data_IF_539642817012
#
_entry.id   IF_539642817012
#
_cell.length_a   1.000
_cell.length_b   1.000
_cell.length_c   1.000
_cell.angle_alpha   90.00
_cell.angle_beta   90.00
_cell.angle_gamma   90.00
#
_symmetry.space_group_name_H-M   'P 1'
#
loop_
_entity.id
_entity.type
_entity.pdbx_description
1 polymer ?
#
# COMPACT_ATOMS: atom_id res chain seq x y z
N UNK A 1 38.94 -63.72 -42.85
CA UNK A 1 38.74 -63.40 -42.27
C UNK A 1 38.32 -62.25 -41.20
N UNK A 2 36.71 -62.06 -41.33
CA UNK A 2 35.92 -61.29 -40.66
C UNK A 2 34.92 -61.05 -39.17
N UNK A 3 35.76 -59.89 -38.73
CA UNK A 3 35.47 -59.74 -36.74
C UNK A 3 34.63 -59.10 -37.33
N UNK A 4 33.24 -59.55 -36.59
CA UNK A 4 32.15 -59.23 -36.10
C UNK A 4 32.55 -58.38 -34.85
N UNK A 5 32.35 -57.35 -34.57
CA UNK A 5 32.45 -56.60 -33.25
C UNK A 5 30.85 -56.47 -32.96
N UNK A 6 29.86 -56.92 -32.18
CA UNK A 6 28.67 -56.40 -31.96
C UNK A 6 28.93 -55.68 -30.50
N UNK A 7 28.27 -54.17 -30.17
CA UNK A 7 28.18 -53.12 -29.71
C UNK A 7 27.46 -53.70 -28.21
N UNK A 8 28.43 -54.39 -26.78
CA UNK A 8 27.24 -53.91 -26.40
C UNK A 8 27.00 -52.70 -25.50
N UNK A 9 25.76 -52.21 -25.69
CA UNK A 9 24.85 -51.78 -25.45
C UNK A 9 23.64 -52.06 -24.23
N UNK A 10 24.56 -51.53 -23.09
CA UNK A 10 23.30 -51.36 -21.39
C UNK A 10 22.79 -50.66 -21.47
N UNK A 11 21.23 -50.56 -22.42
CA UNK A 11 20.63 -49.63 -22.14
C UNK A 11 19.96 -49.48 -21.08
N UNK A 12 20.47 -49.74 -20.16
CA UNK A 12 19.18 -49.04 -18.88
C UNK A 12 19.09 -47.77 -18.96
N UNK A 13 17.77 -47.78 -19.92
CA UNK A 13 16.91 -46.42 -20.21
C UNK A 13 15.79 -46.66 -18.84
N UNK A 14 16.08 -45.74 -17.75
CA UNK A 14 14.92 -45.90 -16.69
C UNK A 14 14.09 -44.45 -17.86
N UNK A 15 13.09 -45.20 -18.16
CA UNK A 15 12.03 -44.09 -19.16
C UNK A 15 11.68 -43.37 -18.00
N UNK A 16 12.14 -42.28 -17.59
CA UNK A 16 11.60 -40.56 -17.05
C UNK A 16 10.07 -40.67 -17.22
N UNK A 17 8.98 -40.93 -16.57
CA UNK A 17 8.01 -40.61 -17.12
C UNK A 17 7.43 -39.44 -17.08
N UNK A 18 6.84 -38.88 -18.26
CA UNK A 18 6.18 -37.38 -18.20
C UNK A 18 5.63 -36.70 -17.42
N UNK A 19 4.90 -37.64 -16.42
CA UNK A 19 4.33 -38.07 -14.92
C UNK A 19 5.02 -37.16 -13.72
N UNK A 20 6.44 -37.93 -13.92
CA UNK A 20 7.24 -37.43 -12.54
C UNK A 20 7.64 -36.32 -12.94
N UNK A 21 7.70 -35.59 -14.11
CA UNK A 21 8.11 -34.27 -14.88
C UNK A 21 6.79 -33.48 -14.00
N UNK A 22 5.68 -33.68 -14.67
CA UNK A 22 4.81 -32.40 -13.98
C UNK A 22 4.56 -32.54 -12.54
N UNK A 23 5.35 -33.63 -11.72
CA UNK A 23 5.08 -33.56 -10.50
C UNK A 23 5.93 -32.70 -9.75
N UNK A 24 7.06 -32.56 -10.39
CA UNK A 24 8.51 -31.43 -9.90
C UNK A 24 7.86 -30.44 -10.17
N UNK A 25 6.79 -30.00 -11.29
CA UNK A 25 6.91 -28.38 -11.73
C UNK A 25 5.53 -27.91 -10.91
N UNK A 26 4.63 -28.76 -9.84
CA UNK A 26 3.25 -28.27 -9.49
C UNK A 26 2.60 -27.69 -10.07
N UNK A 27 2.45 -28.17 -11.42
CA UNK A 27 1.58 -28.33 -12.62
C UNK A 27 0.02 -29.34 -12.77
N UNK A 28 -0.71 -29.25 -12.17
CA UNK A 28 -2.24 -30.14 -11.69
C UNK A 28 -2.58 -29.57 -12.86
N UNK A 29 -2.92 -30.22 -13.66
CA UNK A 29 -3.78 -30.21 -14.75
C UNK A 29 -5.14 -29.48 -14.94
N UNK A 30 -4.96 -28.24 -14.85
CA UNK A 30 -6.66 -27.71 -14.86
C UNK A 30 -6.72 -27.55 -16.58
N UNK A 31 -7.00 -28.67 -17.80
CA UNK A 31 -7.33 -27.93 -19.20
C UNK A 31 -8.47 -29.29 -19.43
N UNK A 32 -9.56 -28.96 -18.90
CA UNK A 32 -10.63 -29.58 -19.26
C UNK A 32 -10.85 -29.72 -21.36
N UNK A 33 -11.01 -30.98 -21.58
CA UNK A 33 -11.42 -31.30 -22.93
C UNK A 33 -12.50 -32.04 -22.82
N UNK A 34 -13.59 -32.08 -23.21
CA UNK A 34 -14.48 -32.74 -22.95
C UNK A 34 -15.17 -33.90 -24.07
N UNK A 35 -15.64 -34.96 -23.31
CA UNK A 35 -16.59 -36.03 -23.58
C UNK A 35 -16.83 -37.19 -22.99
N UNK A 36 -17.69 -37.14 -22.99
CA UNK A 36 -18.95 -38.76 -22.74
C UNK A 36 -18.32 -39.31 -21.17
N UNK A 37 -19.40 -39.80 -20.15
CA UNK A 37 -19.48 -40.77 -19.24
C UNK A 37 -19.61 -42.04 -19.91
N UNK A 38 -19.97 -42.75 -19.09
CA UNK A 38 -20.90 -43.12 -17.52
C UNK A 38 -20.04 -43.87 -16.33
N UNK A 39 -20.01 -43.84 -15.12
CA UNK A 39 -20.29 -44.27 -13.96
C UNK A 39 -19.81 -44.05 -12.58
N UNK A 40 -20.82 -43.54 -12.33
CA UNK A 40 -21.33 -44.18 -10.76
C UNK A 40 -19.97 -44.42 -9.66
N UNK A 41 -20.89 -44.60 -8.32
CA UNK A 41 -19.86 -44.79 -7.22
C UNK A 41 -18.83 -43.68 -7.16
N UNK A 42 -18.36 -43.06 -5.69
CA UNK A 42 -19.22 -43.35 -4.74
C UNK A 42 -18.83 -42.18 -3.44
N UNK A 43 -19.94 -42.08 -2.71
CA UNK A 43 -19.39 -41.02 -1.84
C UNK A 43 -18.13 -40.97 -0.80
N UNK A 44 -17.35 -40.00 -0.50
CA UNK A 44 -16.11 -39.84 0.33
C UNK A 44 -16.11 -38.40 0.63
N UNK A 45 -16.87 -37.16 0.90
CA UNK A 45 -16.61 -35.85 1.04
C UNK A 45 -17.28 -35.56 2.56
N UNK A 46 -17.11 -36.33 3.87
CA UNK A 46 -16.84 -35.89 4.89
C UNK A 46 -15.98 -36.48 6.25
N UNK A 47 -15.30 -34.78 6.69
CA UNK A 47 -14.01 -35.27 7.78
C UNK A 47 -12.67 -34.89 7.31
N UNK A 48 -12.10 -33.56 7.40
CA UNK A 48 -10.95 -33.74 8.12
C UNK A 48 -10.97 -31.89 8.20
N UNK A 49 -11.75 -31.52 9.28
CA UNK A 49 -11.40 -31.25 10.63
C UNK A 49 -9.79 -31.04 10.76
N UNK A 50 -9.28 -29.55 10.69
CA UNK A 50 -8.63 -29.03 12.15
C UNK A 50 -7.55 -30.24 12.42
N UNK A 51 -6.25 -29.87 11.86
CA UNK A 51 -4.81 -30.20 12.01
C UNK A 51 -4.23 -29.02 12.20
N UNK A 52 -4.28 -28.53 13.57
CA UNK A 52 -3.17 -27.95 14.44
C UNK A 52 -1.94 -27.32 13.38
N UNK A 53 -1.75 -26.36 12.99
CA UNK A 53 -0.76 -25.29 13.27
C UNK A 53 -0.08 -24.86 14.14
N UNK A 54 0.49 -25.73 15.19
CA UNK A 54 0.69 -25.55 16.30
C UNK A 54 2.20 -25.72 15.80
N UNK A 55 2.34 -24.19 15.37
CA UNK A 55 3.56 -23.74 15.05
C UNK A 55 3.93 -23.14 15.90
N UNK A 56 4.81 -23.90 16.79
CA UNK A 56 5.40 -22.58 18.28
C UNK A 56 6.30 -21.43 18.04
N UNK A 57 5.92 -20.35 18.03
CA UNK A 57 6.34 -19.15 18.02
C UNK A 57 6.57 -18.70 19.38
N UNK A 58 7.79 -19.27 19.52
CA UNK A 58 8.26 -18.59 20.99
C UNK A 58 7.80 -17.03 21.08
N UNK A 59 7.15 -16.42 22.08
CA UNK A 59 7.43 -15.40 22.29
C UNK A 59 8.77 -14.97 22.59
N UNK A 60 9.52 -14.15 21.77
CA UNK A 60 10.62 -13.84 22.54
C UNK A 60 10.12 -13.15 23.39
N UNK A 61 10.82 -13.53 24.38
CA UNK A 61 10.29 -12.75 25.68
C UNK A 61 10.78 -11.03 25.63
N UNK A 62 9.55 -10.00 25.36
CA UNK A 62 10.24 -8.70 25.70
C UNK A 62 10.67 -8.49 27.00
N UNK A 63 12.14 -8.48 27.52
CA UNK A 63 12.18 -7.88 28.18
C UNK A 63 11.51 -6.43 29.04
N UNK A 64 10.64 -6.31 30.13
CA UNK A 64 10.07 -4.64 30.24
C UNK A 64 11.15 -4.02 30.06
N UNK A 65 10.21 -2.63 29.31
CA UNK A 65 11.48 -1.49 30.10
C UNK A 65 12.06 -0.96 31.39
N UNK A 66 13.00 -0.61 31.27
CA UNK A 66 13.66 0.06 32.37
C UNK A 66 12.68 0.98 33.11
N UNK A 67 12.08 0.56 34.42
CA UNK A 67 11.30 1.38 35.13
C UNK A 67 12.23 2.64 35.11
N UNK A 68 11.31 4.37 34.82
CA UNK A 68 12.28 5.43 34.72
C UNK A 68 12.78 6.11 36.79
N UNK A 69 14.08 5.83 36.81
CA UNK A 69 14.67 5.94 38.32
C UNK A 69 14.18 7.45 38.70
N UNK A 70 13.11 7.35 39.42
CA UNK A 70 12.57 9.14 39.69
C UNK A 70 13.52 9.44 40.85
N UNK A 71 14.49 10.31 40.38
CA UNK A 71 15.05 11.29 41.26
C UNK A 71 15.36 12.16 40.71
N UNK A 72 14.43 13.75 40.62
CA UNK A 72 15.09 14.76 40.09
C UNK A 72 14.01 15.72 40.85
N UNK A 73 13.90 15.96 42.04
CA UNK A 73 13.23 17.28 42.81
C UNK A 73 13.48 18.37 41.95
N UNK A 74 12.75 19.25 41.43
CA UNK A 74 12.80 20.64 41.16
C UNK A 74 11.29 21.23 41.35
N UNK A 75 11.17 21.88 42.69
CA UNK A 75 10.38 22.71 43.64
C UNK A 75 10.07 23.74 42.94
N UNK A 76 8.78 23.38 41.92
CA UNK A 76 8.27 24.34 41.11
C UNK A 76 6.28 24.18 41.33
N UNK A 77 5.80 24.57 42.60
CA UNK A 77 4.08 24.13 42.86
C UNK A 77 3.48 24.72 42.14
N UNK A 78 3.25 25.01 40.67
CA UNK A 78 1.86 24.52 39.68
C UNK A 78 1.96 22.92 40.07
N UNK A 79 0.72 22.86 40.74
CA UNK A 79 -0.05 21.25 40.26
C UNK A 79 -0.73 21.28 39.29
N UNK A 80 0.12 20.84 38.05
CA UNK A 80 -1.16 20.40 36.82
C UNK A 80 -2.40 19.47 37.45
N UNK A 81 -3.61 20.23 37.65
CA UNK A 81 -4.67 19.29 37.45
C UNK A 81 -4.86 17.97 37.08
N UNK A 82 -5.25 16.78 37.74
CA UNK A 82 -5.21 15.33 37.65
C UNK A 82 -5.50 15.22 36.29
N UNK A 83 -6.03 16.18 35.21
CA UNK A 83 -6.42 15.48 34.15
C UNK A 83 -5.19 15.91 32.70
N UNK A 84 -4.48 16.85 33.16
CA UNK A 84 -3.25 18.00 32.59
C UNK A 84 -2.03 15.95 32.34
N UNK A 85 -1.87 15.48 33.41
CA UNK A 85 -1.12 14.75 33.10
C UNK A 85 -1.15 13.76 32.33
N UNK A 86 -2.43 13.03 32.35
CA UNK A 86 -2.99 11.89 31.86
C UNK A 86 -2.13 12.50 29.41
N UNK A 87 -2.69 13.61 29.40
CA UNK A 87 -2.37 14.05 28.64
C UNK A 87 -0.77 13.65 27.41
N UNK A 88 -0.03 13.96 28.57
CA UNK A 88 0.91 14.37 28.69
C UNK A 88 1.96 12.69 28.77
N UNK A 89 1.14 11.83 28.85
CA UNK A 89 2.32 10.46 29.33
C UNK A 89 1.24 9.92 27.92
N UNK A 90 0.14 10.22 27.42
CA UNK A 90 -0.59 9.66 26.08
C UNK A 90 0.29 10.26 25.19
N UNK A 91 0.63 11.74 25.19
CA UNK A 91 1.53 11.64 23.76
C UNK A 91 2.99 11.23 24.10
N UNK A 92 3.84 11.19 24.83
CA UNK A 92 4.88 10.87 25.45
C UNK A 92 4.83 9.18 24.89
N UNK A 93 3.86 8.35 25.11
CA UNK A 93 3.45 7.10 24.32
C UNK A 93 3.45 6.98 22.81
N UNK A 94 2.38 8.04 22.47
CA UNK A 94 2.34 8.28 20.81
C UNK A 94 3.43 8.30 20.27
N UNK A 95 4.25 9.28 20.76
CA UNK A 95 5.59 9.64 20.30
C UNK A 95 6.33 8.27 20.17
N UNK A 96 6.42 7.66 21.13
CA UNK A 96 7.79 6.53 21.32
C UNK A 96 7.33 5.39 20.54
N UNK A 97 5.82 4.88 20.23
CA UNK A 97 4.84 4.27 19.22
C UNK A 97 5.53 4.34 17.76
N UNK A 98 5.04 5.95 17.06
CA UNK A 98 5.69 6.12 16.11
C UNK A 98 6.84 6.03 15.94
N UNK A 99 8.24 6.46 16.68
CA UNK A 99 9.72 6.08 16.63
C UNK A 99 9.92 4.57 16.28
N UNK A 100 9.49 3.76 17.12
CA UNK A 100 9.23 1.82 16.75
C UNK A 100 9.13 1.46 15.45
N UNK A 101 7.14 2.14 15.14
CA UNK A 101 6.98 1.84 13.67
C UNK A 101 8.19 2.45 12.62
N UNK A 102 8.19 3.75 12.96
CA UNK A 102 9.41 3.93 11.74
C UNK A 102 11.11 3.39 12.03
N UNK A 103 11.22 2.68 12.94
CA UNK A 103 12.29 2.00 12.78
C UNK A 103 11.92 0.67 12.46
N UNK A 104 11.07 0.51 12.63
CA UNK A 104 10.37 -1.04 11.87
C UNK A 104 9.66 -0.85 10.43
N UNK A 105 9.81 -0.08 10.07
CA UNK A 105 9.63 0.56 8.58
C UNK A 105 10.73 1.33 7.96
N UNK A 106 11.82 1.41 8.34
CA UNK A 106 13.01 1.50 8.26
C UNK A 106 13.98 -0.11 8.05
N UNK A 107 13.43 -0.82 8.72
CA UNK A 107 14.12 -2.47 8.49
C UNK A 107 13.56 -2.83 7.49
N UNK A 108 12.28 -2.82 6.99
CA UNK A 108 11.69 -3.41 6.13
C UNK A 108 12.00 -3.36 4.72
N UNK A 109 12.22 -1.51 4.48
CA UNK A 109 12.88 -0.97 3.48
C UNK A 109 14.02 -1.46 3.46
N UNK A 110 14.92 -1.48 4.24
CA UNK A 110 15.84 -1.60 4.33
C UNK A 110 16.51 -3.49 3.66
N UNK A 111 15.27 -4.45 4.40
CA UNK A 111 15.46 -5.85 3.63
C UNK A 111 14.73 -5.77 2.15
N UNK A 112 13.86 -5.35 1.68
CA UNK A 112 13.17 -5.24 0.70
C UNK A 112 14.73 -4.64 -0.45
N UNK A 113 15.76 -3.80 -0.23
CA UNK A 113 16.85 -3.29 -1.00
C UNK A 113 17.53 -4.69 -1.00
N UNK A 114 17.67 -4.96 0.07
CA UNK A 114 19.07 -6.35 -0.03
C UNK A 114 18.34 -7.42 -0.66
N UNK A 115 16.67 -8.16 -0.69
CA UNK A 115 16.47 -8.51 -1.99
C UNK A 115 16.48 -8.32 -2.75
N UNK A 116 15.91 -6.96 -3.77
CA UNK A 116 16.22 -6.83 -4.95
C UNK A 116 17.56 -6.94 -5.23
N UNK A 117 18.88 -6.55 -4.77
CA UNK A 117 19.93 -6.79 -4.97
C UNK A 117 20.03 -7.87 -5.34
N UNK A 118 19.65 -9.16 -4.39
CA UNK A 118 19.67 -10.38 -4.41
C UNK A 118 19.11 -11.47 -6.02
N UNK A 119 18.29 -10.73 -6.04
CA UNK A 119 17.26 -10.73 -7.56
C UNK A 119 18.49 -10.58 -8.72
N UNK A 120 18.48 -9.27 -8.66
CA UNK A 120 19.26 -8.63 -9.12
C UNK A 120 20.67 -9.78 -9.96
N UNK A 121 21.26 -10.25 -8.57
CA UNK A 121 22.28 -10.89 -9.08
C UNK A 121 22.24 -12.43 -9.14
N UNK A 122 21.25 -13.30 -8.78
CA UNK A 122 20.74 -14.17 -9.66
C UNK A 122 20.42 -14.10 -11.27
N UNK A 123 19.33 -12.65 -11.36
CA UNK A 123 18.95 -12.66 -12.83
C UNK A 123 20.76 -12.81 -13.69
N UNK A 124 21.40 -11.97 -13.16
CA UNK A 124 22.83 -11.84 -13.87
C UNK A 124 23.56 -13.47 -14.02
N UNK A 125 22.93 -14.50 -12.77
CA UNK A 125 23.68 -15.47 -13.22
C UNK A 125 23.15 -16.25 -14.02
N UNK A 126 21.68 -16.54 -14.15
CA UNK A 126 20.58 -17.03 -15.37
C UNK A 126 20.89 -16.58 -16.48
N UNK A 127 21.09 -15.41 -16.99
CA UNK A 127 21.93 -14.69 -18.17
C UNK A 127 23.14 -15.25 -18.41
N UNK A 128 24.18 -15.66 -17.48
CA UNK A 128 25.03 -16.20 -17.90
C UNK A 128 25.06 -17.56 -18.26
N UNK A 129 24.41 -18.57 -17.46
CA UNK A 129 24.28 -19.80 -17.58
C UNK A 129 23.32 -20.11 -19.28
N UNK A 130 22.65 -18.70 -19.39
CA UNK A 130 22.09 -19.18 -20.85
C UNK A 130 23.43 -18.77 -21.96
N UNK A 131 23.79 -17.84 -21.59
CA UNK A 131 25.53 -17.85 -22.60
C UNK A 131 26.13 -19.00 -22.54
N UNK A 132 26.12 -19.93 -21.22
CA UNK A 132 27.31 -21.15 -21.46
C UNK A 132 26.22 -22.10 -22.18
N UNK A 133 25.41 -21.73 -22.13
CA UNK A 133 23.88 -23.08 -22.67
C UNK A 133 24.31 -23.11 -24.25
N UNK A 134 23.81 -21.53 -24.87
CA UNK A 134 24.29 -21.72 -26.19
C UNK A 134 25.45 -21.54 -26.84
N UNK A 135 26.72 -21.27 -26.37
CA UNK A 135 27.82 -21.75 -26.62
C UNK A 135 28.22 -23.05 -26.44
N UNK A 136 28.00 -23.85 -25.61
CA UNK A 136 27.36 -25.47 -25.72
C UNK A 136 27.17 -25.97 -26.69
N UNK A 137 25.60 -25.74 -27.06
CA UNK A 137 24.93 -26.37 -27.82
C UNK A 137 25.73 -25.67 -29.47
N UNK A 138 26.31 -24.68 -29.39
CA UNK A 138 27.13 -24.04 -30.76
C UNK A 138 28.25 -24.69 -30.84
N UNK A 139 29.11 -25.28 -29.82
CA UNK A 139 30.30 -26.13 -29.67
C UNK A 139 29.50 -27.68 -30.50
N UNK A 140 28.35 -27.79 -30.43
CA UNK A 140 28.01 -28.79 -31.48
C UNK A 140 28.77 -30.68 -30.65
N UNK A 141 28.73 -30.37 -29.10
CA UNK A 141 29.25 -31.18 -27.93
C UNK A 141 28.17 -31.98 -27.72
N UNK A 142 27.29 -33.06 -28.22
CA UNK A 142 26.53 -34.32 -27.67
C UNK A 142 26.16 -34.73 -26.18
N UNK A 143 27.31 -33.72 -25.44
CA UNK A 143 27.28 -34.41 -24.06
C UNK A 143 25.69 -33.78 -23.40
N UNK A 144 25.12 -35.00 -23.75
CA UNK A 144 23.56 -34.98 -23.03
C UNK A 144 23.79 -34.96 -21.62
N UNK A 145 24.90 -35.48 -20.64
CA UNK A 145 24.85 -35.42 -19.34
C UNK A 145 25.34 -34.05 -18.99
N UNK A 146 25.94 -33.13 -20.02
CA UNK A 146 26.56 -31.67 -19.59
C UNK A 146 24.86 -30.68 -19.97
N UNK A 147 24.45 -30.81 -21.20
CA UNK A 147 22.85 -30.59 -21.06
C UNK A 147 22.58 -30.31 -19.66
N UNK A 148 22.18 -31.68 -19.68
CA UNK A 148 20.97 -32.27 -18.54
C UNK A 148 21.32 -31.56 -17.08
N UNK A 149 22.56 -31.61 -17.37
CA UNK A 149 23.07 -30.34 -15.87
C UNK A 149 23.10 -28.98 -15.56
N UNK A 150 23.22 -28.83 -16.58
CA UNK A 150 23.01 -27.07 -16.74
C UNK A 150 21.49 -26.96 -17.06
N UNK A 151 20.60 -27.71 -17.08
CA UNK A 151 19.05 -27.31 -17.05
C UNK A 151 18.66 -27.77 -15.51
N UNK A 152 19.18 -28.38 -15.43
CA UNK A 152 18.96 -29.39 -13.57
C UNK A 152 19.20 -27.38 -12.99
N UNK A 153 20.41 -27.11 -12.94
CA UNK A 153 21.23 -25.92 -12.97
C UNK A 153 20.20 -24.62 -12.99
N UNK A 154 19.45 -24.62 -14.21
CA UNK A 154 18.45 -23.33 -14.81
C UNK A 154 17.27 -23.35 -14.34
N UNK A 155 16.40 -24.32 -14.12
CA UNK A 155 15.05 -25.24 -13.40
C UNK A 155 15.44 -24.93 -11.75
N UNK A 156 16.44 -25.09 -10.73
CA UNK A 156 17.21 -24.82 -9.53
C UNK A 156 17.08 -22.93 -9.47
N UNK A 157 17.93 -22.17 -10.36
CA UNK A 157 18.11 -20.66 -10.10
C UNK A 157 16.56 -20.20 -10.19
N UNK A 158 15.31 -21.17 -11.31
CA UNK A 158 14.25 -20.14 -11.50
C UNK A 158 13.72 -20.41 -10.30
N UNK A 159 13.52 -21.36 -9.73
CA UNK A 159 13.10 -21.77 -8.45
C UNK A 159 13.24 -20.57 -7.31
N UNK A 160 14.70 -20.32 -7.44
CA UNK A 160 15.22 -19.46 -6.37
C UNK A 160 14.71 -18.16 -6.40
N UNK A 161 14.64 -17.74 -7.68
CA UNK A 161 14.07 -16.57 -8.25
C UNK A 161 13.09 -16.25 -7.76
N UNK A 162 11.56 -17.00 -8.42
CA UNK A 162 10.52 -17.79 -7.95
C UNK A 162 10.42 -17.34 -6.11
N UNK A 163 11.10 -18.02 -5.39
CA UNK A 163 11.25 -18.02 -3.97
C UNK A 163 11.45 -16.72 -3.26
N UNK A 164 12.29 -15.61 -3.74
CA UNK A 164 13.14 -14.24 -3.18
C UNK A 164 11.92 -13.16 -3.84
N UNK A 165 10.87 -13.30 -5.26
CA UNK A 165 9.85 -12.82 -5.63
C UNK A 165 9.30 -12.39 -4.75
N UNK A 166 8.49 -13.80 -4.10
CA UNK A 166 7.54 -13.82 -3.07
C UNK A 166 8.32 -13.27 -1.41
N UNK A 167 9.13 -13.25 -1.18
CA UNK A 167 9.77 -12.82 0.07
C UNK A 167 9.72 -11.48 -0.24
N UNK A 168 10.63 -11.06 -1.19
CA UNK A 168 9.93 -9.19 -1.44
C UNK A 168 9.04 -9.03 -1.53
N UNK A 169 7.60 -9.29 -2.35
CA UNK A 169 6.34 -9.00 -2.54
C UNK A 169 6.09 -9.01 -0.86
N UNK A 170 6.24 -10.21 0.08
CA UNK A 170 5.71 -9.68 1.60
C UNK A 170 6.33 -9.18 1.88
N UNK A 171 7.52 -8.76 2.19
CA UNK A 171 8.09 -7.22 2.64
C UNK A 171 7.72 -6.10 1.86
N UNK A 172 7.60 -6.02 1.12
CA UNK A 172 6.56 -4.27 0.63
C UNK A 172 5.12 -4.49 1.35
N UNK A 173 4.25 -5.93 1.11
CA UNK A 173 3.11 -6.15 1.61
C UNK A 173 3.22 -5.19 3.22
N UNK A 174 3.71 -5.89 3.89
CA UNK A 174 4.34 -5.65 5.59
C UNK A 174 4.74 -4.17 5.77
N UNK A 175 5.41 -3.55 4.50
CA UNK A 175 5.93 -1.89 4.77
C UNK A 175 4.97 -1.17 4.35
N UNK A 176 3.48 -1.89 3.16
CA UNK A 176 2.44 -1.13 3.19
C UNK A 176 2.04 -0.91 4.90
N UNK A 177 1.73 -1.94 5.11
CA UNK A 177 0.79 -2.38 6.42
C UNK A 177 0.80 -1.32 7.83
N UNK A 178 2.76 -1.23 7.62
CA UNK A 178 3.71 -0.41 8.33
C UNK A 178 2.98 1.44 8.39
N UNK A 179 3.35 1.23 7.11
CA UNK A 179 2.88 2.76 6.80
C UNK A 179 1.66 3.28 7.15
N UNK A 180 0.59 2.26 6.85
CA UNK A 180 -0.46 2.60 6.96
C UNK A 180 -0.51 2.76 8.33
N UNK A 181 -0.15 2.22 9.32
CA UNK A 181 0.10 2.26 10.82
C UNK A 181 0.93 3.34 10.96
N UNK A 182 1.91 3.69 10.82
CA UNK A 182 2.48 4.87 11.00
C UNK A 182 2.10 6.34 11.27
N UNK A 183 1.11 6.36 9.72
CA UNK A 183 0.39 7.46 9.63
C UNK A 183 -1.20 7.44 10.82
N UNK A 184 -1.57 6.46 11.15
CA UNK A 184 -2.60 5.97 11.71
C UNK A 184 -2.22 6.90 13.47
N UNK A 185 -0.99 6.74 13.82
CA UNK A 185 -0.34 7.22 14.88
C UNK A 185 -0.10 8.37 14.74
N UNK A 186 0.25 8.85 13.69
CA UNK A 186 0.67 10.23 13.39
C UNK A 186 -0.41 11.38 13.39
N UNK A 187 -2.11 10.93 13.05
CA UNK A 187 -3.23 11.68 12.76
C UNK A 187 -3.15 11.77 14.45
N UNK A 188 -3.59 10.32 15.29
CA UNK A 188 -3.40 10.43 16.36
C UNK A 188 -2.71 11.29 17.59
N UNK A 189 -1.57 11.46 16.77
CA UNK A 189 -0.54 12.32 17.54
C UNK A 189 -0.82 14.05 17.19
N UNK A 190 -1.50 14.21 15.94
CA UNK A 190 -1.67 15.59 15.91
C UNK A 190 -3.52 16.05 16.52
N UNK A 191 -4.22 14.97 16.82
CA UNK A 191 -5.41 15.08 17.64
C UNK A 191 -5.50 15.34 18.94
N UNK A 192 -4.35 14.57 19.43
CA UNK A 192 -3.77 15.07 21.01
C UNK A 192 -3.80 16.04 20.82
N UNK A 193 -2.38 16.28 20.05
CA UNK A 193 -1.69 17.82 20.02
C UNK A 193 -3.01 19.30 19.90
N UNK A 194 -3.68 19.31 18.89
CA UNK A 194 -5.14 19.81 18.99
C UNK A 194 -5.60 20.12 20.32
N UNK A 195 -5.72 19.05 21.11
CA UNK A 195 -6.91 18.77 21.96
C UNK A 195 -6.03 19.53 22.64
N UNK A 196 -4.88 19.82 23.17
CA UNK A 196 -4.02 20.21 24.57
C UNK A 196 -3.81 21.90 23.98
N UNK A 197 -3.88 22.34 22.51
CA UNK A 197 -4.08 23.56 21.95
C UNK A 197 -5.57 24.09 22.34
N UNK A 198 -6.26 23.06 21.91
CA UNK A 198 -7.68 23.94 22.63
C UNK A 198 -8.14 23.94 23.85
N UNK A 199 -7.46 22.56 24.64
CA UNK A 199 -8.00 23.21 26.10
C UNK A 199 -7.04 24.25 26.95
N UNK A 200 -5.75 24.52 26.82
CA UNK A 200 -5.10 26.05 26.61
C UNK A 200 -5.85 27.27 25.97
N UNK A 201 -6.42 27.04 24.89
CA UNK A 201 -7.54 28.34 24.37
C UNK A 201 -8.55 28.46 25.38
N UNK A 202 -9.41 27.45 25.83
CA UNK A 202 -10.23 27.36 26.94
C UNK A 202 -9.94 28.32 28.52
N UNK A 203 -8.76 27.48 28.45
CA UNK A 203 -7.93 27.84 30.07
C UNK A 203 -7.44 29.17 30.11
N UNK A 204 -7.56 29.78 28.84
CA UNK A 204 -7.06 31.66 28.87
C UNK A 204 -8.33 32.32 28.80
N UNK A 205 -9.55 31.74 29.37
CA UNK A 205 -10.84 33.38 29.22
C UNK A 205 -9.76 34.18 29.69
N UNK A 206 -10.38 34.97 28.65
CA UNK A 206 -10.22 36.81 29.39
C UNK A 206 -10.68 37.14 30.60
N UNK A 207 -9.99 37.47 31.52
CA UNK A 207 -10.07 37.95 32.39
C UNK A 207 -11.53 39.43 32.42
N UNK A 208 -11.79 39.40 31.50
CA UNK A 208 -12.63 40.34 31.29
C UNK A 208 -14.02 40.80 32.91
N UNK A 209 -13.22 41.23 33.63
CA UNK A 209 -13.75 41.04 35.37
C UNK A 209 -13.45 41.88 36.05
N UNK A 210 -12.37 42.86 36.29
CA UNK A 210 -12.06 43.38 37.20
C UNK A 210 -10.60 44.52 36.27
N UNK A 211 -10.99 45.64 35.84
CA UNK A 211 -11.28 47.06 36.83
C UNK A 211 -12.27 47.97 35.92
N UNK A 212 -13.41 48.06 36.11
CA UNK A 212 -13.81 49.23 35.40
C UNK A 212 -14.32 50.02 36.63
N UNK A 213 -13.37 50.63 37.07
CA UNK A 213 -13.28 51.86 38.25
C UNK A 213 -11.96 52.60 38.76
N UNK A 214 -12.34 53.72 38.01
CA UNK A 214 -11.57 54.98 38.55
C UNK A 214 -10.22 55.48 37.63
N UNK A 215 -10.10 55.98 36.64
CA UNK A 215 -10.13 58.04 36.38
C UNK A 215 -10.26 58.49 35.11
N UNK A 216 -10.90 59.02 34.86
CA UNK A 216 -11.84 59.44 34.12
C UNK A 216 -10.59 61.48 34.47
N UNK A 217 -10.47 62.04 33.26
CA UNK A 217 -9.76 63.16 32.80
C UNK A 217 -8.60 63.27 33.04
N UNK A 218 -8.34 63.97 31.25
CA UNK A 218 -7.40 64.58 30.82
C UNK A 218 -7.62 64.67 29.53
N UNK A 219 -8.07 66.09 29.00
CA UNK A 219 -8.44 66.75 27.81
C UNK A 219 -7.19 66.36 26.88
N UNK A 220 -8.22 67.02 25.40
CA UNK A 220 -6.91 67.25 24.65
C UNK A 220 -8.37 66.69 22.99
N UNK A 221 -8.91 68.02 21.99
CA UNK A 221 -9.39 67.64 21.07
C UNK A 221 -8.09 67.96 19.71
N UNK A 222 -8.41 67.51 18.78
CA UNK A 222 -7.64 67.66 18.03
C UNK A 222 -8.26 67.06 16.83
N UNK A 223 -8.35 68.23 15.99
CA UNK A 223 -8.62 68.70 14.40
C UNK A 223 -8.42 67.65 13.31
N UNK A 224 -9.39 67.84 12.62
CA UNK A 224 -8.91 66.99 11.14
C UNK A 224 -8.22 67.75 9.88
N UNK A 225 -7.36 67.68 9.18
CA UNK A 225 -7.31 68.67 7.84
C UNK A 225 -8.11 67.84 6.79
N UNK A 226 -8.95 69.17 6.14
CA UNK A 226 -9.34 68.98 5.37
C UNK A 226 -8.75 69.30 3.75
N UNK A 227 -8.65 68.50 2.73
CA UNK A 227 -8.65 68.84 1.78
C UNK A 227 -6.90 68.73 0.64
N UNK A 228 -7.47 67.73 -0.29
CA UNK A 228 -6.74 68.48 -1.89
C UNK A 228 -7.44 67.22 -3.07
N UNK A 229 -7.98 68.00 -3.47
CA UNK A 229 -8.06 67.55 -4.75
C UNK A 229 -7.12 67.11 -6.05
N UNK A 230 -7.45 65.92 -7.27
CA UNK A 230 -7.35 66.35 -8.36
C UNK A 230 -7.75 64.74 -9.12
N UNK A 231 -8.15 64.86 -9.93
CA UNK A 231 -8.28 63.92 -11.43
C UNK A 231 -8.71 62.19 -11.75
N UNK A 232 -9.16 62.43 -12.31
CA UNK A 232 -10.31 62.01 -13.76
C UNK A 232 -8.59 61.35 -14.57
N UNK A 233 -9.31 60.39 -14.80
CA UNK A 233 -8.98 59.35 -15.85
C UNK A 233 -10.09 57.83 -15.63
N UNK A 234 -11.26 57.71 -16.01
CA UNK A 234 -12.03 57.85 -17.64
C UNK A 234 -11.66 56.59 -17.50
N UNK A 235 -12.91 55.47 -17.80
CA UNK A 235 -12.90 54.14 -18.53
C UNK A 235 -14.33 53.54 -18.34
N UNK A 236 -15.26 53.17 -19.08
CA UNK A 236 -16.93 53.29 -19.50
C UNK A 236 -17.87 52.32 -18.59
N UNK A 237 -18.86 52.44 -18.57
CA UNK A 237 -19.92 51.44 -17.66
C UNK A 237 -20.31 50.75 -19.17
N UNK A 238 -20.46 49.47 -18.74
CA UNK A 238 -21.65 48.91 -19.25
C UNK A 238 -22.60 47.30 -18.69
N UNK A 239 -23.72 47.97 -18.38
CA UNK A 239 -24.55 46.66 -18.08
C UNK A 239 -24.88 46.08 -16.70
N UNK A 240 -25.42 46.18 -15.68
CA UNK A 240 -26.49 45.59 -14.99
C UNK A 240 -26.81 44.30 -15.72
N UNK A 241 -26.51 42.91 -15.30
CA UNK A 241 -27.89 41.98 -15.11
C UNK A 241 -27.44 41.53 -13.72
N UNK A 242 -28.89 41.88 -12.76
CA UNK A 242 -28.75 41.31 -11.71
C UNK A 242 -29.40 40.24 -12.05
N UNK A 243 -28.51 38.83 -11.03
CA UNK A 243 -28.82 37.97 -10.43
C UNK A 243 -28.23 37.58 -9.27
N UNK A 244 -29.01 37.15 -8.35
CA UNK A 244 -28.38 37.15 -6.84
C UNK A 244 -27.43 36.17 -6.54
N UNK A 245 -26.41 36.66 -6.42
CA UNK A 245 -25.18 35.72 -6.03
C UNK A 245 -24.94 36.14 -4.17
N UNK A 246 -25.65 34.91 -3.61
CA UNK A 246 -25.64 35.07 -2.18
C UNK A 246 -24.00 34.54 -1.85
N UNK A 247 -23.36 35.55 -1.47
CA UNK A 247 -22.16 34.80 -1.42
C UNK A 247 -21.96 34.10 0.26
N UNK A 248 -21.34 33.30 0.51
CA UNK A 248 -21.54 32.51 1.34
C UNK A 248 -20.44 32.66 2.45
N UNK A 249 -20.57 33.52 3.54
CA UNK A 249 -19.58 34.03 4.48
C UNK A 249 -19.38 32.81 5.39
N UNK A 250 -18.71 31.92 5.10
CA UNK A 250 -17.98 30.64 5.40
C UNK A 250 -17.08 31.10 6.52
N UNK A 251 -17.04 30.75 7.84
CA UNK A 251 -16.79 31.11 8.74
C UNK A 251 -15.40 29.97 9.03
N UNK A 252 -14.55 30.62 9.31
CA UNK A 252 -13.14 30.08 9.77
C UNK A 252 -13.03 28.38 11.20
N UNK A 253 -13.70 27.46 10.43
CA UNK A 253 -14.13 26.53 11.48
C UNK A 253 -14.93 25.51 11.30
N UNK A 254 -15.36 25.48 9.62
CA UNK A 254 -16.03 23.80 9.33
C UNK A 254 -15.30 22.78 9.31
N UNK A 255 -15.56 22.12 10.68
CA UNK A 255 -15.12 21.22 11.02
C UNK A 255 -15.58 20.31 9.70
N UNK A 256 -14.39 19.23 9.09
CA UNK A 256 -15.20 18.58 7.77
C UNK A 256 -15.73 18.08 8.46
N UNK A 257 -16.96 18.00 7.97
CA UNK A 257 -18.28 16.52 8.05
C UNK A 257 -17.68 15.17 8.18
N UNK A 258 -18.17 14.45 8.32
CA UNK A 258 -18.27 12.84 7.76
C UNK A 258 -19.01 12.67 6.42
N UNK A 259 -19.77 13.82 5.70
CA UNK A 259 -20.23 14.02 4.57
C UNK A 259 -18.52 14.58 3.79
N UNK A 260 -17.61 15.27 4.07
CA UNK A 260 -16.72 15.53 3.29
C UNK A 260 -16.14 14.35 2.73
N UNK A 261 -15.98 13.56 3.83
CA UNK A 261 -14.59 12.35 3.72
C UNK A 261 -15.41 11.24 2.56
N UNK A 262 -16.81 11.15 2.49
CA UNK A 262 -18.03 10.57 1.97
C UNK A 262 -17.93 10.78 0.12
N UNK A 263 -17.85 11.94 0.30
CA UNK A 263 -18.07 12.99 -0.83
C UNK A 263 -16.52 12.60 -1.59
N UNK A 264 -15.47 12.68 -1.60
CA UNK A 264 -14.40 12.07 -1.64
C UNK A 264 -14.11 10.94 -2.19
N UNK A 265 -14.72 10.15 -1.46
CA UNK A 265 -14.64 8.88 -1.67
C UNK A 265 -15.75 8.03 -2.99
N UNK A 266 -16.97 8.95 -3.19
CA UNK A 266 -17.86 8.53 -4.15
C UNK A 266 -16.98 9.66 -5.97
N UNK A 267 -16.42 10.86 -5.18
CA UNK A 267 -15.95 11.36 -6.51
C UNK A 267 -14.93 10.59 -6.98
N UNK A 268 -13.66 10.16 -6.29
CA UNK A 268 -13.00 8.93 -6.54
C UNK A 268 -13.55 7.80 -7.43
N UNK A 269 -14.28 7.21 -6.31
CA UNK A 269 -15.42 6.12 -7.36
C UNK A 269 -15.95 6.34 -8.58
N UNK A 270 -16.35 7.55 -8.87
CA UNK A 270 -16.85 7.87 -10.73
C UNK A 270 -15.63 7.69 -11.04
N UNK A 271 -14.56 8.51 -10.56
CA UNK A 271 -13.23 8.56 -11.66
C UNK A 271 -12.78 7.47 -12.05
N UNK A 272 -12.84 6.61 -11.48
CA UNK A 272 -11.93 5.19 -11.69
C UNK A 272 -13.29 4.29 -12.26
N UNK A 273 -14.56 4.52 -12.49
CA UNK A 273 -15.31 3.73 -13.35
C UNK A 273 -15.14 4.42 -14.51
N UNK A 274 -15.03 5.61 -14.30
CA UNK A 274 -15.10 5.95 -16.18
C UNK A 274 -13.46 5.84 -16.55
N UNK A 275 -12.28 6.17 -16.40
CA UNK A 275 -11.30 4.83 -16.70
C UNK A 275 -11.54 3.94 -16.88
N UNK A 276 -12.18 2.96 -16.21
CA UNK A 276 -12.10 0.97 -16.45
C UNK A 276 -13.08 1.35 -17.61
N UNK A 277 -14.08 2.84 -18.02
CA UNK A 277 -15.17 2.03 -19.10
C UNK A 277 -14.51 2.56 -20.61
N UNK A 278 -13.13 3.51 -20.03
CA UNK A 278 -12.50 4.10 -21.15
C UNK A 278 -11.55 2.60 -21.91
N UNK A 279 -10.66 2.27 -20.74
CA UNK A 279 -10.01 1.50 -21.17
C UNK A 279 -10.61 -0.12 -21.37
N UNK A 280 -11.98 -0.40 -21.56
CA UNK A 280 -12.80 -1.46 -21.93
C UNK A 280 -13.23 -0.90 -23.16
N UNK A 281 -13.26 0.44 -23.56
CA UNK A 281 -13.62 0.98 -25.17
C UNK A 281 -12.21 0.58 -25.90
N UNK A 282 -11.25 0.99 -25.18
CA UNK A 282 -9.83 0.63 -25.85
C UNK A 282 -9.84 -0.83 -26.21
N UNK A 283 -9.96 -2.12 -25.25
CA UNK A 283 -9.78 -3.22 -25.53
C UNK A 283 -10.49 -3.65 -26.56
N UNK A 284 -12.37 -3.34 -26.47
CA UNK A 284 -13.07 -3.78 -27.75
C UNK A 284 -12.42 -3.03 -29.12
N UNK A 285 -12.29 -2.16 -29.07
CA UNK A 285 -11.47 -1.41 -30.34
C UNK A 285 -10.04 -2.32 -30.64
N UNK A 286 -9.58 -2.59 -30.05
CA UNK A 286 -8.68 -3.42 -30.82
C UNK A 286 -9.05 -4.41 -31.16
N UNK A 287 -9.04 -4.92 -32.16
CA UNK A 287 -8.68 -5.97 -32.97
C UNK A 287 -8.61 -7.07 -32.44
N UNK A 288 -9.26 -8.59 -32.78
CA UNK A 288 -9.43 -9.44 -32.46
C UNK A 288 -8.11 -10.42 -32.22
N UNK A 289 -7.55 -10.09 -33.59
CA UNK A 289 -5.74 -10.31 -33.96
C UNK A 289 -4.93 -9.07 -33.34
N UNK A 290 -5.38 -8.66 -32.26
CA UNK A 290 -4.07 -8.52 -31.19
C UNK A 290 -3.35 -9.37 -30.83
N UNK A 291 -1.71 -9.40 -31.58
CA UNK A 291 -1.45 -10.58 -31.50
C UNK A 291 -0.17 -10.74 -32.80
N UNK A 292 -0.71 -9.98 -34.07
CA UNK A 292 0.46 -10.04 -35.01
C UNK A 292 1.92 -9.12 -34.37
N UNK A 293 1.86 -8.36 -33.59
CA UNK A 293 3.53 -7.53 -33.30
C UNK A 293 3.27 -8.35 -31.68
N UNK A 294 4.50 -8.44 -31.29
CA UNK A 294 4.91 -8.29 -29.33
C UNK A 294 4.38 -6.97 -28.77
N UNK A 295 4.47 -5.52 -29.44
CA UNK A 295 4.40 -4.61 -28.86
C UNK A 295 2.52 -4.66 -29.10
N UNK A 296 1.57 -4.86 -29.83
CA UNK A 296 0.04 -5.18 -29.28
C UNK A 296 -0.09 -5.97 -27.96
N UNK A 297 0.70 -7.24 -28.08
CA UNK A 297 0.03 -8.28 -27.24
C UNK A 297 0.76 -7.25 -26.08
N UNK A 298 1.84 -7.08 -25.77
CA UNK A 298 1.90 -6.21 -24.47
C UNK A 298 0.93 -5.01 -24.16
N UNK A 299 0.69 -4.39 -25.30
CA UNK A 299 -0.12 -3.39 -25.19
C UNK A 299 -1.56 -4.07 -24.02
N UNK A 300 -1.64 -4.81 -24.77
CA UNK A 300 -3.16 -5.53 -24.20
C UNK A 300 -3.03 -5.99 -22.97
N UNK A 301 -2.13 -6.78 -22.51
CA UNK A 301 -1.72 -7.40 -21.30
C UNK A 301 -1.57 -6.69 -20.42
N UNK A 302 -1.51 -4.93 -20.86
CA UNK A 302 -1.57 -4.04 -19.88
C UNK A 302 -2.63 -3.43 -19.57
N UNK A 303 -3.55 -3.31 -20.59
CA UNK A 303 -4.67 -2.75 -20.25
C UNK A 303 -5.57 -3.72 -19.63
N UNK A 304 -5.53 -5.03 -20.02
CA UNK A 304 -6.34 -6.09 -19.35
C UNK A 304 -6.27 -6.03 -17.91
N UNK A 305 -4.66 -6.55 -17.35
CA UNK A 305 -4.19 -6.29 -16.00
C UNK A 305 -4.78 -4.61 -14.84
N UNK A 306 -4.92 -3.44 -16.17
CA UNK A 306 -5.21 -2.39 -15.54
C UNK A 306 -6.79 -2.18 -15.62
N UNK A 307 -7.74 -2.71 -16.17
CA UNK A 307 -8.67 -2.88 -15.89
C UNK A 307 -8.92 -3.86 -14.84
N UNK A 308 -8.49 -5.06 -14.35
CA UNK A 308 -8.38 -5.73 -13.31
C UNK A 308 -8.15 -4.53 -11.94
N UNK A 309 -7.24 -4.18 -12.03
CA UNK A 309 -6.79 -3.31 -10.67
C UNK A 309 -8.03 -2.16 -10.56
N UNK A 310 -8.25 -1.75 -11.20
CA UNK A 310 -9.12 -0.75 -11.08
C UNK A 310 -10.76 -1.31 -10.97
N UNK A 311 -11.00 -2.36 -10.96
CA UNK A 311 -12.22 -3.27 -10.88
C UNK A 311 -11.92 -3.63 -8.96
N UNK A 312 -10.33 -4.06 -8.95
CA UNK A 312 -10.50 -3.99 -7.33
C UNK A 312 -10.27 -3.20 -6.37
N UNK A 313 -9.90 -1.74 -6.97
CA UNK A 313 -9.81 -0.74 -6.38
C UNK A 313 -11.45 0.49 -5.62
N UNK A 314 -12.63 0.08 -7.33
CA UNK A 314 -13.69 0.14 -7.29
C UNK A 314 -14.47 -0.77 -6.07
N UNK A 315 -14.22 -1.58 -5.76
CA UNK A 315 -14.83 -2.70 -5.26
C UNK A 315 -14.26 -2.16 -3.55
N UNK A 316 -13.33 -2.20 -3.52
CA UNK A 316 -12.63 -1.88 -2.25
C UNK A 316 -13.16 -0.59 -1.75
N UNK A 317 -13.42 0.60 -2.20
CA UNK A 317 -13.77 1.90 -2.50
C UNK A 317 -15.41 1.64 -2.16
N UNK A 318 -16.13 0.68 -2.84
CA UNK A 318 -17.89 0.65 -2.39
C UNK A 318 -17.89 -0.16 -1.17
N UNK A 319 -16.55 -0.83 -0.87
CA UNK A 319 -16.52 -1.92 0.57
C UNK A 319 -16.49 -0.58 1.88
N UNK A 320 -15.79 0.32 1.66
CA UNK A 320 -15.44 1.49 2.14
C UNK A 320 -16.17 2.63 2.50
N UNK A 321 -17.07 3.04 1.40
CA UNK A 321 -18.10 3.87 1.31
C UNK A 321 -19.16 3.11 2.11
N UNK A 322 -19.60 1.46 1.69
CA UNK A 322 -20.92 1.50 2.77
C UNK A 322 -20.82 1.01 4.51
N UNK A 323 -19.41 0.64 4.47
CA UNK A 323 -18.82 0.99 5.83
C UNK A 323 -19.11 2.44 6.41
N UNK A 324 -18.92 3.42 5.77
CA UNK A 324 -18.95 5.00 6.12
C UNK A 324 -20.17 5.12 6.40
N UNK A 325 -21.00 4.64 5.50
CA UNK A 325 -22.39 5.02 5.41
C UNK A 325 -23.68 4.50 6.56
N UNK A 326 -23.36 3.09 6.74
CA UNK A 326 -23.53 2.14 7.67
C UNK A 326 -22.88 3.23 9.27
N UNK A 327 -22.03 3.65 9.30
CA UNK A 327 -21.47 4.26 10.89
C UNK A 327 -22.33 5.50 10.83
N UNK A 328 -22.34 6.34 9.23
CA UNK A 328 -23.54 7.67 9.68
C UNK A 328 -24.79 7.08 10.29
N UNK A 329 -25.49 6.36 9.50
CA UNK A 329 -26.85 5.93 9.77
C UNK A 329 -27.58 5.22 11.15
N UNK A 330 -26.70 5.25 12.44
CA UNK A 330 -27.34 4.71 13.32
C UNK A 330 -26.77 5.77 14.56
N UNK A 331 -27.20 6.63 14.13
CA UNK A 331 -27.31 7.98 15.01
C UNK A 331 -28.63 8.34 15.12
#
# INVERSE_FOLDING_TARGET
MVVRLEPDVDDDEEAFTYSEWLSILGVSDAAGIKGGGPARLTERCVNRQDAECDAGIKPLASEPPPEPSADVNLDSSFEPGPGQNWLHQELGSLQRQLEYANEALASERAQAVRLEASLDSLRASEEQLRGELRAEAAKGQRDARAMRQLQRREALLLSQLAALERERDEAVRSGEALRCGTGALQTALREVEQSQLEDRRMGEAPAEGSLAGEAALAAGPREPPAGEERSLVGLPSRTEQRGGASAPFGSPGERLGPGDASSCMERRLTALSQERGLLQCELERMPLSAGRSNAERKRKLAVESRIAELSREVSDLRLRLKAATALSGCR
#
